data_IF_017628677052
#
_entry.id   IF_017628677052
#
_cell.length_a   1.000
_cell.length_b   1.000
_cell.length_c   1.000
_cell.angle_alpha   90.00
_cell.angle_beta   90.00
_cell.angle_gamma   90.00
#
_symmetry.space_group_name_H-M   'P 1'
#
loop_
_entity.id
_entity.type
_entity.pdbx_description
1 polymer ?
#
# COMPACT_ATOMS: atom_id res chain seq x y z
N UNK A 1 33.46 -15.70 41.88
CA UNK A 1 33.44 -15.51 40.57
C UNK A 1 34.15 -17.44 39.48
N UNK A 2 33.57 -17.01 38.24
CA UNK A 2 32.81 -16.28 37.39
C UNK A 2 31.23 -16.49 37.66
N UNK A 3 31.04 -14.99 37.02
CA UNK A 3 29.49 -14.69 36.62
C UNK A 3 29.61 -15.26 35.35
N UNK A 4 28.56 -15.34 34.56
CA UNK A 4 28.07 -14.99 33.29
C UNK A 4 26.82 -15.66 33.03
N UNK A 5 25.53 -15.40 33.06
CA UNK A 5 24.99 -14.18 32.47
C UNK A 5 24.59 -14.72 31.02
N UNK A 6 23.10 -15.41 30.38
CA UNK A 6 22.78 -14.74 28.89
C UNK A 6 20.96 -15.24 29.10
N UNK A 7 20.16 -14.31 29.61
CA UNK A 7 19.64 -13.52 28.85
C UNK A 7 18.85 -13.96 27.84
N UNK A 8 17.51 -14.50 27.82
CA UNK A 8 16.44 -15.00 26.89
C UNK A 8 15.81 -13.93 26.50
N UNK A 9 16.32 -13.21 25.39
CA UNK A 9 15.53 -12.20 24.60
C UNK A 9 14.36 -12.89 24.46
N UNK A 10 13.43 -12.09 24.95
CA UNK A 10 11.73 -12.52 24.53
C UNK A 10 11.31 -11.56 23.20
N UNK A 11 11.14 -12.32 22.28
CA UNK A 11 11.18 -12.22 20.67
C UNK A 11 9.68 -11.37 20.50
N UNK A 12 10.09 -10.20 19.91
CA UNK A 12 8.56 -8.99 19.38
C UNK A 12 7.73 -10.22 18.62
N UNK A 13 6.51 -10.23 19.04
CA UNK A 13 5.67 -10.75 18.30
C UNK A 13 4.89 -10.19 17.37
N UNK A 14 5.10 -10.71 15.76
CA UNK A 14 5.01 -9.84 14.31
C UNK A 14 3.45 -10.39 14.42
N UNK A 15 2.41 -9.26 14.01
CA UNK A 15 0.63 -9.34 14.09
C UNK A 15 0.82 -9.04 12.93
N UNK A 16 0.07 -9.94 12.19
CA UNK A 16 -0.19 -9.25 10.32
C UNK A 16 -2.04 -9.61 10.32
N UNK A 17 -2.30 -8.53 10.04
CA UNK A 17 -3.79 -7.81 9.78
C UNK A 17 -3.60 -8.32 8.21
N UNK A 18 -4.60 -9.31 7.90
CA UNK A 18 -5.20 -8.92 6.21
C UNK A 18 -6.58 -8.09 6.58
N UNK A 19 -6.58 -7.17 5.30
CA UNK A 19 -6.78 -5.88 4.78
C UNK A 19 -7.75 -5.91 3.80
N UNK A 20 -9.25 -6.62 3.65
CA UNK A 20 -10.50 -6.69 2.78
C UNK A 20 -10.72 -5.34 3.15
N UNK A 21 -10.74 -4.56 1.62
CA UNK A 21 -11.63 -3.46 1.30
C UNK A 21 -13.20 -4.64 0.91
N UNK A 22 -14.30 -4.16 1.38
CA UNK A 22 -15.48 -4.07 0.41
C UNK A 22 -15.25 -3.34 -0.71
N UNK A 23 -14.99 -4.42 -1.82
CA UNK A 23 -15.24 -3.67 -2.80
C UNK A 23 -16.58 -2.21 -3.01
N UNK A 24 -16.15 -1.14 -2.71
CA UNK A 24 -17.34 -0.33 -2.68
C UNK A 24 -17.03 1.10 -2.26
N UNK A 25 -16.04 1.61 -2.87
CA UNK A 25 -15.80 3.14 -2.92
C UNK A 25 -14.99 3.72 -4.01
N UNK A 26 -16.36 4.50 -4.76
CA UNK A 26 -15.51 4.45 -6.12
C UNK A 26 -15.20 6.17 -5.94
N UNK A 27 -13.46 6.26 -5.94
CA UNK A 27 -13.55 7.41 -6.58
C UNK A 27 -13.81 7.69 -7.62
N UNK A 28 -15.25 8.50 -8.00
CA UNK A 28 -16.12 8.82 -8.77
C UNK A 28 -15.07 9.78 -9.77
N UNK A 29 -15.14 9.79 -11.05
CA UNK A 29 -13.73 10.63 -12.14
C UNK A 29 -14.14 12.19 -11.97
N UNK A 30 -12.83 13.03 -11.98
CA UNK A 30 -13.35 13.85 -12.70
C UNK A 30 -11.94 14.60 -13.99
N UNK A 31 -12.54 15.00 -14.75
CA UNK A 31 -12.41 15.99 -15.59
C UNK A 31 -10.89 15.56 -16.49
N UNK A 32 -11.22 15.08 -17.94
CA UNK A 32 -10.38 15.42 -18.86
C UNK A 32 -10.10 16.93 -18.56
N UNK A 33 -9.06 17.50 -19.03
CA UNK A 33 -7.96 18.07 -19.10
C UNK A 33 -6.75 17.90 -19.85
N UNK A 34 -6.42 18.60 -21.00
CA UNK A 34 -5.75 18.89 -22.72
C UNK A 34 -4.19 19.74 -21.59
N UNK A 35 -2.82 18.46 -22.21
CA UNK A 35 -1.80 19.41 -22.26
C UNK A 35 -1.33 20.43 -21.61
N UNK A 36 -0.62 20.28 -20.13
CA UNK A 36 -0.29 21.13 -19.50
C UNK A 36 0.89 20.38 -18.90
N UNK A 37 2.62 20.77 -18.72
CA UNK A 37 2.94 20.19 -17.71
C UNK A 37 2.92 20.25 -16.34
N UNK A 38 2.87 19.46 -15.47
CA UNK A 38 2.46 19.80 -13.99
C UNK A 38 4.12 19.62 -13.37
N UNK A 39 4.39 20.94 -12.84
CA UNK A 39 5.45 19.95 -11.93
C UNK A 39 5.54 19.37 -10.16
N UNK A 40 4.33 18.59 -10.41
CA UNK A 40 3.50 18.46 -9.02
C UNK A 40 3.22 17.38 -8.36
N UNK A 41 4.26 15.75 -8.55
CA UNK A 41 4.25 14.68 -8.00
C UNK A 41 4.96 14.11 -6.81
N UNK A 42 4.91 15.44 -6.17
CA UNK A 42 5.29 15.44 -4.66
C UNK A 42 3.71 15.44 -3.68
N UNK A 43 2.73 15.80 -4.05
CA UNK A 43 1.73 16.41 -3.11
C UNK A 43 0.38 15.06 -3.65
N UNK A 44 0.50 14.84 -4.30
CA UNK A 44 -0.68 13.66 -4.88
C UNK A 44 0.05 12.58 -4.39
N UNK A 45 0.84 11.89 -4.19
CA UNK A 45 1.36 10.63 -4.13
C UNK A 45 1.66 10.75 -1.74
N UNK A 46 1.86 12.03 -1.59
CA UNK A 46 2.04 12.39 -0.44
C UNK A 46 0.44 12.46 0.15
N UNK A 47 -0.13 12.40 -0.18
CA UNK A 47 -1.75 12.83 0.53
C UNK A 47 -2.54 11.27 -0.06
N UNK A 48 -1.92 10.21 -0.88
CA UNK A 48 -2.58 8.97 -1.04
C UNK A 48 -1.81 8.30 -0.04
N UNK A 49 -0.62 8.22 0.51
CA UNK A 49 0.64 7.95 1.64
C UNK A 49 0.22 8.32 2.78
N UNK A 50 -0.21 9.48 3.33
CA UNK A 50 -0.67 10.00 4.35
C UNK A 50 -2.44 9.17 4.76
N UNK A 51 -3.22 8.92 3.69
CA UNK A 51 -4.23 8.20 3.76
C UNK A 51 -4.02 6.57 4.05
N UNK A 52 -3.01 6.01 3.18
CA UNK A 52 -2.76 4.80 3.42
C UNK A 52 -2.03 4.61 5.16
N UNK A 53 -1.36 5.81 5.38
CA UNK A 53 -0.47 5.51 6.88
C UNK A 53 -1.75 5.35 7.89
N UNK A 54 -2.62 6.55 7.47
CA UNK A 54 -4.06 6.86 8.04
C UNK A 54 -4.67 4.87 8.56
N UNK A 55 -4.81 4.98 7.74
CA UNK A 55 -5.88 3.43 7.35
C UNK A 55 -5.36 2.46 7.81
N UNK A 56 -3.71 2.49 7.77
CA UNK A 56 -2.94 1.21 8.50
C UNK A 56 -2.99 1.40 9.99
N UNK A 57 -2.50 2.74 10.52
CA UNK A 57 -2.37 2.91 11.76
C UNK A 57 -4.24 2.79 12.55
N UNK A 58 -5.42 3.07 11.56
CA UNK A 58 -6.84 2.19 12.11
C UNK A 58 -7.26 1.18 12.32
N UNK A 59 -6.24 0.53 11.57
CA UNK A 59 -6.19 -1.10 11.41
C UNK A 59 -5.93 -1.94 12.55
N UNK A 60 -4.70 -1.47 12.94
CA UNK A 60 -3.67 -1.39 14.00
C UNK A 60 -4.22 -1.28 15.53
N UNK A 61 -5.29 -0.06 15.75
CA UNK A 61 -5.00 0.94 16.88
C UNK A 61 -5.81 0.09 18.01
N UNK A 62 -6.95 -1.09 18.02
CA UNK A 62 -7.42 -2.16 18.71
C UNK A 62 -6.51 -3.41 18.89
N UNK A 63 -5.38 -3.19 18.25
CA UNK A 63 -4.32 -4.60 18.31
C UNK A 63 -3.22 -3.92 19.73
N UNK A 64 -3.31 -2.67 20.45
CA UNK A 64 -2.02 -2.63 21.21
C UNK A 64 -1.29 -1.54 20.67
N UNK A 65 -0.29 -1.04 21.17
CA UNK A 65 1.16 0.20 21.28
C UNK A 65 1.66 -0.95 20.43
N UNK A 66 2.11 -0.25 19.50
CA UNK A 66 3.20 -0.97 18.43
C UNK A 66 3.70 -0.22 17.09
N UNK A 67 4.70 -0.73 16.69
CA UNK A 67 4.98 0.51 15.13
C UNK A 67 4.79 -1.00 14.16
N UNK A 68 3.93 -0.14 12.98
CA UNK A 68 4.15 -0.57 11.89
C UNK A 68 5.43 -0.68 11.10
N UNK A 69 5.32 -2.18 10.50
CA UNK A 69 6.63 -2.90 10.36
C UNK A 69 6.68 -2.79 8.67
N UNK A 70 5.39 -3.55 8.30
CA UNK A 70 5.45 -3.35 7.09
C UNK A 70 4.19 -3.14 6.51
N UNK A 71 3.77 -2.67 5.35
CA UNK A 71 2.20 -2.20 5.22
C UNK A 71 2.02 -2.61 3.66
N UNK A 72 1.43 -3.87 3.26
CA UNK A 72 1.25 -4.17 1.47
C UNK A 72 -0.23 -3.44 0.76
N UNK A 73 0.46 -2.76 0.00
CA UNK A 73 -0.52 -2.22 -1.06
C UNK A 73 -0.44 -2.83 -2.31
N UNK A 74 -2.08 -3.25 -3.12
CA UNK A 74 -1.76 -3.04 -4.43
C UNK A 74 -1.83 -1.75 -5.57
N UNK A 75 -1.30 -1.96 -6.18
CA UNK A 75 -1.19 -0.58 -7.00
C UNK A 75 -1.37 -0.82 -8.67
N UNK A 76 -2.62 -0.24 -9.26
CA UNK A 76 -3.10 -1.06 -10.71
C UNK A 76 -2.48 -0.20 -11.53
N UNK A 77 -2.01 -0.69 -12.68
CA UNK A 77 -1.41 0.06 -13.99
C UNK A 77 -2.29 1.61 -14.76
N UNK A 78 -3.79 1.74 -13.95
CA UNK A 78 -4.29 2.17 -14.64
C UNK A 78 -5.04 3.53 -13.52
N UNK A 79 -4.21 3.14 -12.19
CA UNK A 79 -4.58 4.06 -11.03
C UNK A 79 -3.75 5.26 -10.96
N UNK A 80 -3.30 5.70 -11.62
CA UNK A 80 -2.41 7.11 -12.18
C UNK A 80 -1.33 7.24 -11.44
N UNK A 81 -1.33 6.15 -10.05
CA UNK A 81 -0.16 6.41 -9.28
C UNK A 81 1.14 6.24 -9.47
N UNK A 82 2.48 6.51 -9.36
CA UNK A 82 3.62 6.60 -9.52
C UNK A 82 4.03 5.60 -8.39
N UNK A 83 4.51 4.20 -8.18
CA UNK A 83 5.06 3.38 -7.06
C UNK A 83 6.18 3.73 -6.35
N UNK A 84 6.61 4.34 -7.36
CA UNK A 84 8.77 4.83 -6.63
C UNK A 84 8.29 5.96 -6.09
N UNK A 85 7.14 7.12 -6.36
CA UNK A 85 7.34 7.95 -5.92
C UNK A 85 6.63 7.97 -4.34
N UNK A 86 5.30 7.10 -4.62
CA UNK A 86 4.09 6.78 -3.05
C UNK A 86 5.27 6.13 -2.27
N UNK A 87 6.17 5.17 -2.78
CA UNK A 87 7.53 4.87 -1.60
C UNK A 87 7.88 5.71 -0.69
N UNK A 88 8.58 6.60 -1.81
CA UNK A 88 8.98 8.08 -1.12
C UNK A 88 8.38 8.74 -0.31
N UNK A 89 6.99 9.13 -0.85
CA UNK A 89 6.49 9.82 0.02
C UNK A 89 6.08 9.08 1.37
N UNK A 90 6.15 7.65 1.61
CA UNK A 90 5.68 7.30 2.78
C UNK A 90 7.25 7.26 3.41
N UNK A 91 8.57 6.86 3.03
CA UNK A 91 9.51 7.67 3.76
C UNK A 91 9.36 8.83 4.60
N UNK A 92 9.13 9.86 3.28
CA UNK A 92 9.23 11.01 4.08
C UNK A 92 8.40 11.71 5.08
N UNK A 93 7.02 10.61 4.93
CA UNK A 93 6.00 10.58 5.85
C UNK A 93 6.23 10.10 7.63
N UNK A 94 6.79 8.95 7.35
CA UNK A 94 6.98 8.49 8.89
C UNK A 94 8.40 9.04 9.08
N UNK A 95 9.13 9.79 8.43
CA UNK A 95 10.55 9.82 9.50
C UNK A 95 10.82 10.88 10.53
N UNK A 96 10.83 10.52 11.62
CA UNK A 96 11.13 10.85 12.93
C UNK A 96 9.69 10.56 13.57
N UNK A 97 9.10 9.74 12.78
CA UNK A 97 7.75 9.26 13.82
C UNK A 97 8.85 8.30 14.35
N UNK A 98 7.65 7.15 15.15
CA UNK A 98 7.33 6.45 15.70
C UNK A 98 7.46 4.79 14.84
N UNK A 99 7.11 4.71 13.55
CA UNK A 99 6.65 3.95 12.29
C UNK A 99 8.00 4.28 10.94
N UNK A 100 9.30 5.04 11.80
CA UNK A 100 10.26 5.73 10.85
C UNK A 100 10.58 4.08 10.01
N UNK A 101 11.00 3.22 10.37
CA UNK A 101 11.44 1.94 10.14
C UNK A 101 10.45 0.93 9.08
N UNK A 102 9.07 1.48 8.77
CA UNK A 102 8.16 0.41 8.71
C UNK A 102 8.48 0.69 6.80
N UNK A 103 7.92 -0.19 6.49
CA UNK A 103 7.99 -0.53 4.93
C UNK A 103 6.71 -0.56 3.75
N UNK A 104 6.80 0.68 2.75
CA UNK A 104 5.14 0.40 2.13
C UNK A 104 5.54 -0.71 0.95
N UNK A 105 5.45 -1.79 0.70
CA UNK A 105 5.25 -2.85 -0.15
C UNK A 105 4.60 -2.29 -1.27
N UNK A 106 4.70 -2.77 -2.52
CA UNK A 106 3.64 -2.25 -3.49
C UNK A 106 3.47 -3.63 -3.87
N UNK A 107 2.46 -4.47 -4.39
CA UNK A 107 2.09 -5.02 -5.51
C UNK A 107 1.38 -4.25 -6.66
N UNK A 108 2.30 -4.66 -8.09
CA UNK A 108 1.51 -4.60 -9.02
C UNK A 108 0.52 -4.78 -9.81
N UNK A 109 -0.14 -4.37 -10.15
CA UNK A 109 -1.73 -5.00 -10.60
C UNK A 109 -1.58 -4.56 -12.33
N UNK A 110 -2.03 -5.46 -13.12
CA UNK A 110 -1.40 -4.91 -14.73
C UNK A 110 -3.04 -5.16 -15.31
N UNK A 111 -3.15 -3.90 -15.73
CA UNK A 111 -4.81 -3.81 -16.58
C UNK A 111 -4.72 -5.07 -17.22
N UNK A 112 -5.75 -5.82 -17.74
CA UNK A 112 -6.15 -6.96 -19.06
C UNK A 112 -7.18 -5.99 -20.02
N UNK A 113 -6.68 -6.54 -20.78
CA UNK A 113 -7.83 -6.19 -22.01
C UNK A 113 -7.65 -7.62 -23.04
N UNK A 114 -9.26 -7.63 -23.21
CA UNK A 114 -10.46 -8.74 -23.92
C UNK A 114 -10.86 -8.27 -24.79
N UNK A 115 -10.31 -8.54 -26.30
CA UNK A 115 -11.09 -8.29 -28.22
C UNK A 115 -12.32 -9.66 -27.81
N UNK A 116 -13.16 -9.01 -27.87
CA UNK A 116 -14.96 -9.80 -27.76
C UNK A 116 -14.72 -10.34 -29.43
N UNK A 117 -14.36 -9.58 -30.34
CA UNK A 117 -14.23 -10.11 -31.61
C UNK A 117 -13.09 -11.33 -31.87
N UNK A 118 -12.42 -11.41 -31.30
CA UNK A 118 -10.90 -11.99 -31.51
C UNK A 118 -11.41 -13.37 -30.47
N UNK A 119 -12.40 -13.32 -29.39
CA UNK A 119 -12.60 -14.28 -28.80
C UNK A 119 -10.99 -14.61 -27.38
N UNK A 120 -10.01 -13.42 -27.23
CA UNK A 120 -8.61 -13.61 -26.88
C UNK A 120 -8.39 -11.93 -26.17
N UNK A 121 -7.91 -12.46 -25.16
CA UNK A 121 -6.84 -11.74 -24.51
C UNK A 121 -6.06 -11.12 -25.44
N UNK A 122 -5.72 -9.07 -25.16
CA UNK A 122 -4.89 -8.46 -26.02
C UNK A 122 -3.74 -8.00 -25.31
N UNK A 123 -2.56 -7.70 -25.34
CA UNK A 123 -1.52 -7.27 -25.10
C UNK A 123 -1.87 -5.78 -24.81
N UNK A 124 -1.20 -4.83 -23.84
CA UNK A 124 -1.50 -3.59 -23.92
C UNK A 124 -0.21 -3.12 -24.60
N UNK A 125 -0.03 -2.26 -25.29
CA UNK A 125 0.96 -1.55 -26.13
C UNK A 125 1.49 -0.32 -25.52
N UNK A 126 2.76 -0.60 -24.85
CA UNK A 126 3.35 0.57 -23.98
C UNK A 126 3.19 1.63 -24.61
N UNK A 127 2.83 2.85 -24.02
CA UNK A 127 2.92 4.11 -24.37
C UNK A 127 1.36 4.54 -25.17
N UNK A 128 0.43 3.01 -25.76
CA UNK A 128 -0.70 3.69 -26.53
C UNK A 128 -1.68 3.75 -25.79
N UNK A 129 -2.79 4.21 -25.93
CA UNK A 129 -4.09 4.82 -25.22
C UNK A 129 -5.28 4.16 -26.26
N UNK A 130 -5.31 4.14 -26.99
CA UNK A 130 -6.08 3.08 -28.35
C UNK A 130 -6.36 2.06 -27.53
N UNK A 131 -7.10 1.74 -27.44
CA UNK A 131 -8.71 0.53 -26.93
C UNK A 131 -8.76 -0.04 -28.04
N UNK A 132 -7.59 -0.50 -28.92
CA UNK A 132 -8.82 -1.19 -30.57
C UNK A 132 -7.60 -2.25 -30.40
N UNK A 133 -8.41 -3.67 -30.79
CA UNK A 133 -7.36 -4.78 -31.46
C UNK A 133 -6.99 -4.16 -32.07
N UNK A 134 -5.67 -4.68 -32.01
CA UNK A 134 -4.20 -4.85 -33.62
C UNK A 134 -5.01 -5.83 -34.49
N UNK A 135 -5.86 -7.03 -34.24
CA UNK A 135 -6.11 -7.80 -35.17
C UNK A 135 -7.44 -7.55 -36.35
N UNK A 136 -8.49 -7.12 -35.54
CA UNK A 136 -9.95 -6.76 -36.04
C UNK A 136 -10.19 -5.38 -35.74
N UNK A 137 -9.79 -4.50 -35.26
CA UNK A 137 -10.18 -3.11 -35.03
C UNK A 137 -11.03 -2.91 -34.27
N UNK A 138 -11.94 -3.96 -33.40
CA UNK A 138 -13.30 -3.63 -32.12
C UNK A 138 -12.30 -3.58 -31.01
N UNK A 139 -13.37 -2.67 -30.73
CA UNK A 139 -12.77 -1.81 -28.81
C UNK A 139 -12.45 -3.07 -27.82
N UNK A 140 -11.55 -2.92 -27.34
CA UNK A 140 -10.82 -3.45 -26.09
C UNK A 140 -11.92 -3.34 -25.15
N UNK A 141 -12.43 -4.70 -24.59
CA UNK A 141 -13.13 -4.50 -22.96
C UNK A 141 -11.50 -4.56 -22.16
N UNK A 142 -11.78 -3.32 -21.13
CA UNK A 142 -10.82 -3.53 -19.90
C UNK A 142 -11.18 -4.06 -18.75
N UNK A 143 -10.31 -4.67 -18.07
CA UNK A 143 -10.69 -4.68 -16.53
C UNK A 143 -9.48 -4.95 -15.90
N UNK A 144 -9.68 -4.33 -14.48
CA UNK A 144 -8.14 -4.49 -13.29
C UNK A 144 -7.71 -3.50 -13.56
N UNK A 145 -6.51 -3.26 -12.84
CA UNK A 145 -5.75 -2.56 -13.11
C UNK A 145 -5.76 -1.26 -12.49
N UNK A 146 -7.12 -0.47 -11.87
CA UNK A 146 -7.01 0.80 -10.97
C UNK A 146 -7.79 0.35 -9.93
N UNK A 147 -6.64 -0.79 -9.33
CA UNK A 147 -6.43 -0.24 -7.78
C UNK A 147 -5.81 0.16 -6.91
N UNK A 148 -6.18 0.58 -5.77
CA UNK A 148 -5.10 1.20 -4.81
C UNK A 148 -5.89 0.72 -3.46
N UNK A 149 -5.32 -0.19 -3.11
CA UNK A 149 -5.99 -1.15 -1.80
C UNK A 149 -4.84 -1.40 -0.68
N UNK A 150 -4.88 -1.24 0.32
CA UNK A 150 -4.34 -1.95 1.65
C UNK A 150 -4.43 -3.30 1.50
N UNK A 151 -4.12 -4.08 1.65
CA UNK A 151 -3.76 -5.99 1.16
C UNK A 151 -3.47 -6.11 2.77
N UNK A 152 -2.23 -5.73 3.32
CA UNK A 152 -1.60 -6.16 4.24
C UNK A 152 -1.15 -5.41 5.17
N UNK A 153 -1.84 -5.18 6.81
CA UNK A 153 -0.81 -4.48 7.70
C UNK A 153 -0.09 -5.56 8.76
N UNK A 154 1.27 -5.51 8.60
CA UNK A 154 2.19 -6.25 9.82
C UNK A 154 2.60 -4.90 10.84
N UNK A 155 2.79 -5.56 11.91
CA UNK A 155 3.04 -4.41 12.92
C UNK A 155 3.95 -5.13 14.26
N UNK A 156 4.71 -4.73 15.12
CA UNK A 156 5.34 -4.95 16.08
C UNK A 156 4.63 -4.35 17.14
N UNK A 157 4.17 -4.68 18.02
CA UNK A 157 3.38 -4.70 19.06
C UNK A 157 4.46 -4.27 20.14
N UNK A 158 4.27 -3.51 20.99
CA UNK A 158 5.54 -3.39 21.94
C UNK A 158 5.37 -4.21 23.32
N UNK A 159 6.16 -4.48 23.91
CA UNK A 159 6.17 -5.44 25.04
C UNK A 159 5.39 -4.09 26.41
N UNK A 160 4.49 -4.43 26.55
CA UNK A 160 3.36 -4.08 27.98
C UNK A 160 4.70 -4.26 28.83
N UNK A 161 5.49 -3.14 29.94
CA UNK A 161 6.67 -3.87 30.41
C UNK A 161 5.15 -3.86 31.47
N UNK A 162 5.33 -5.08 32.33
CA UNK A 162 4.40 -5.61 33.35
C UNK A 162 4.62 -4.71 34.53
N UNK A 163 4.51 -3.91 34.86
CA UNK A 163 4.79 -3.16 36.28
C UNK A 163 3.97 -4.66 37.18
N UNK A 164 5.74 -5.21 37.69
CA UNK A 164 5.78 -6.39 38.65
C UNK A 164 5.59 -6.01 40.34
N UNK A 165 5.05 -5.34 40.54
CA UNK A 165 4.99 -5.60 42.58
C UNK A 165 5.53 -4.52 42.91
N UNK A 166 4.74 -4.20 43.80
CA UNK A 166 4.58 -3.49 44.98
C UNK A 166 5.45 -4.19 45.94
N UNK A 167 6.69 -3.90 46.44
CA UNK A 167 7.60 -4.69 47.84
C UNK A 167 7.87 -3.04 49.16
N UNK A 168 6.60 -3.13 49.93
CA UNK A 168 6.74 -2.77 51.21
C UNK A 168 7.73 -2.94 52.01
N UNK A 169 7.84 -2.65 52.60
CA UNK A 169 9.58 -2.95 53.64
C UNK A 169 10.82 -1.57 53.79
#
# INVERSE_FOLDING_TARGET
MPRHSRGGGREARRCIIPYSFAAGGAFGGLGRDRGGRWPGGTLHELSIAQEIYRTSRAAVAGHGVGRLETVKIAVGELSAVEPDLLVFAWQALTQGGPDAASELEVEWRPARQFCAGCNADKPRSPGSWLRLCPQCGMALAVSGGDELDVLQVTFLPDEVASEGGVADG
#
